data_IF_456382689029
#
_entry.id   IF_456382689029
#
_cell.length_a   1.000
_cell.length_b   1.000
_cell.length_c   1.000
_cell.angle_alpha   90.00
_cell.angle_beta   90.00
_cell.angle_gamma   90.00
#
_symmetry.space_group_name_H-M   'P 1'
#
loop_
_entity.id
_entity.type
_entity.pdbx_description
1 polymer ?
#
# COMPACT_ATOMS: atom_id res chain seq x y z
N UNK A 1 -5.69 -5.62 -5.45
CA UNK A 1 -5.50 -5.60 -4.23
C UNK A 1 -4.20 -6.18 -3.74
N UNK A 2 -3.73 -7.07 -4.29
CA UNK A 2 -2.32 -7.87 -4.71
C UNK A 2 -1.38 -6.86 -3.95
N UNK A 3 -1.51 -5.61 -5.53
CA UNK A 3 -0.55 -4.37 -5.46
C UNK A 3 -0.29 -3.50 -4.24
N UNK A 4 -1.40 -3.43 -3.88
CA UNK A 4 -2.12 -2.32 -2.53
C UNK A 4 -1.05 -3.36 -1.09
N UNK A 5 -1.57 -4.73 -0.60
CA UNK A 5 -0.83 -5.12 0.34
C UNK A 5 0.72 -5.63 0.23
N UNK A 6 1.29 -5.83 -0.82
CA UNK A 6 2.75 -5.25 -1.50
C UNK A 6 3.14 -4.31 -0.77
N UNK A 7 2.66 -3.28 -1.42
CA UNK A 7 3.30 -1.65 -1.04
C UNK A 7 2.97 -1.54 0.70
N UNK A 8 1.69 -2.39 1.15
CA UNK A 8 1.58 -1.98 2.93
C UNK A 8 2.95 -3.12 3.36
N UNK A 9 2.86 -4.53 3.11
CA UNK A 9 3.90 -5.30 3.76
C UNK A 9 5.46 -4.61 3.41
N UNK A 10 5.58 -3.44 2.52
CA UNK A 10 6.93 -3.57 2.14
C UNK A 10 7.17 -1.85 3.09
N UNK A 11 6.22 -0.91 3.62
CA UNK A 11 5.89 -0.03 4.78
C UNK A 11 6.30 -0.32 5.64
N UNK A 12 5.09 -1.14 6.21
CA UNK A 12 5.54 -2.43 7.74
C UNK A 12 6.63 -2.81 7.85
N UNK A 13 7.67 -3.13 6.42
CA UNK A 13 8.97 -3.92 7.20
C UNK A 13 9.92 -2.40 6.88
N UNK A 14 9.56 -1.21 6.76
CA UNK A 14 10.75 -0.02 6.85
C UNK A 14 11.56 -0.44 5.37
N UNK A 15 10.52 -0.38 4.49
CA UNK A 15 11.41 -1.05 3.20
C UNK A 15 10.78 -0.02 1.95
N UNK A 16 11.62 0.20 1.03
CA UNK A 16 11.37 1.09 0.04
C UNK A 16 10.50 0.41 -0.68
N UNK A 17 9.23 1.24 -1.14
CA UNK A 17 7.99 1.04 -2.47
C UNK A 17 8.65 0.94 -3.68
N UNK A 18 9.59 -0.29 -4.24
CA UNK A 18 10.12 0.11 -5.59
C UNK A 18 9.32 -0.31 -6.80
N UNK A 19 10.07 -0.79 -7.92
CA UNK A 19 9.55 -1.92 -8.69
C UNK A 19 9.97 -2.70 -8.29
N UNK A 20 10.92 -2.93 -7.93
CA UNK A 20 11.63 -4.14 -8.23
C UNK A 20 11.10 -4.82 -6.48
N UNK A 21 11.16 -4.03 -5.49
CA UNK A 21 10.50 -4.83 -4.50
C UNK A 21 8.84 -5.37 -4.60
N UNK A 22 8.02 -4.47 -5.01
CA UNK A 22 6.56 -4.88 -5.57
C UNK A 22 6.44 -5.68 -6.12
N UNK A 23 7.51 -6.19 -7.49
CA UNK A 23 7.74 -7.38 -8.19
C UNK A 23 8.25 -8.22 -7.60
N UNK A 24 8.70 -8.32 -6.57
CA UNK A 24 9.48 -9.59 -6.12
C UNK A 24 8.62 -10.09 -5.02
N UNK A 25 7.65 -9.38 -4.35
CA UNK A 25 6.39 -9.69 -3.56
C UNK A 25 4.93 -10.52 -4.11
N UNK A 26 5.31 -9.84 -5.34
CA UNK A 26 4.23 -10.18 -6.24
C UNK A 26 4.15 -11.82 -6.82
N UNK A 27 5.42 -11.59 -6.97
CA UNK A 27 5.81 -13.41 -7.93
C UNK A 27 6.46 -14.13 -6.85
N UNK A 28 7.16 -14.04 -5.48
CA UNK A 28 6.92 -14.76 -4.24
C UNK A 28 5.75 -15.37 -4.00
N UNK A 29 4.21 -14.40 -4.35
CA UNK A 29 3.25 -15.13 -4.00
C UNK A 29 2.37 -16.01 -5.25
N UNK A 30 3.37 -16.14 -6.52
CA UNK A 30 3.14 -16.77 -7.76
C UNK A 30 2.72 -16.45 -8.38
N UNK A 31 2.22 -14.86 -8.43
CA UNK A 31 1.07 -14.25 -9.19
C UNK A 31 2.18 -13.70 -10.52
N UNK A 32 1.73 -13.06 -11.52
CA UNK A 32 2.83 -12.60 -12.97
C UNK A 32 2.25 -11.01 -12.35
N UNK A 33 3.23 -10.35 -12.47
CA UNK A 33 3.74 -8.98 -12.14
C UNK A 33 3.56 -8.51 -13.30
N UNK A 34 2.28 -7.49 -12.95
CA UNK A 34 2.29 -6.69 -14.16
C UNK A 34 2.48 -5.04 -13.80
N UNK A 35 3.80 -4.65 -14.66
CA UNK A 35 4.96 -3.30 -14.78
C UNK A 35 3.68 -2.02 -14.45
N UNK A 36 2.85 -2.23 -15.45
CA UNK A 36 1.74 -1.41 -15.83
C UNK A 36 1.23 -0.72 -14.12
N UNK A 37 0.72 -1.68 -13.58
CA UNK A 37 0.03 -1.93 -12.49
C UNK A 37 1.26 -1.65 -11.30
N UNK A 38 2.45 -1.67 -11.19
CA UNK A 38 3.27 -1.27 -10.19
C UNK A 38 3.66 -0.18 -10.53
N UNK A 39 3.69 0.80 -11.91
CA UNK A 39 4.28 2.13 -11.80
C UNK A 39 2.94 3.17 -11.51
N UNK A 40 1.57 2.52 -11.77
CA UNK A 40 0.63 3.06 -11.18
C UNK A 40 0.37 3.29 -9.70
N UNK A 41 0.42 2.48 -9.17
CA UNK A 41 1.02 2.22 -7.63
C UNK A 41 2.19 3.49 -7.27
N UNK A 42 3.21 2.90 -7.63
CA UNK A 42 4.30 3.80 -6.99
C UNK A 42 3.91 5.42 -7.66
N UNK A 43 3.74 5.57 -8.52
CA UNK A 43 3.09 7.13 -9.24
C UNK A 43 2.05 7.44 -7.94
N UNK A 44 0.83 6.79 -6.94
CA UNK A 44 -0.18 7.21 -6.43
C UNK A 44 0.10 7.07 -5.26
N UNK A 45 1.05 6.90 -4.71
CA UNK A 45 1.94 6.64 -3.90
C UNK A 45 3.47 8.07 -3.52
N UNK A 46 3.70 8.78 -5.02
CA UNK A 46 4.60 9.55 -4.46
C UNK A 46 4.47 11.10 -3.59
N UNK A 47 3.03 11.05 -3.29
CA UNK A 47 2.96 12.45 -2.95
C UNK A 47 2.12 11.81 -1.48
N UNK A 48 1.94 10.57 -1.21
CA UNK A 48 1.28 10.06 0.08
C UNK A 48 2.26 9.57 0.67
N UNK A 49 2.02 10.44 2.10
CA UNK A 49 2.59 9.99 3.59
C UNK A 49 1.40 8.64 4.21
N UNK A 50 1.97 7.59 4.03
CA UNK A 50 1.34 6.16 4.15
C UNK A 50 0.86 5.97 5.96
N UNK A 51 1.97 6.93 6.55
CA UNK A 51 1.86 6.46 8.08
C UNK A 51 0.61 7.91 8.75
N UNK A 52 0.39 9.08 7.99
CA UNK A 52 -0.20 10.05 8.56
C UNK A 52 -1.40 9.40 7.64
N UNK A 53 -1.37 8.80 6.55
CA UNK A 53 -3.10 8.23 5.96
C UNK A 53 -3.89 6.91 6.72
N UNK A 54 -2.89 6.23 7.56
CA UNK A 54 -3.24 5.30 8.60
C UNK A 54 -3.57 5.97 9.24
N UNK A 55 -3.14 7.09 10.31
CA UNK A 55 -3.51 7.64 11.76
C UNK A 55 -4.70 8.12 11.21
N UNK A 56 -5.26 8.99 10.02
CA UNK A 56 -5.99 9.58 9.68
C UNK A 56 -7.47 8.75 9.31
N UNK A 57 -7.04 7.15 8.92
CA UNK A 57 -8.08 6.51 8.82
C UNK A 57 -8.30 5.61 10.36
N UNK A 58 -7.14 5.71 11.02
CA UNK A 58 -7.58 5.23 12.69
C UNK A 58 -8.43 6.14 13.34
N UNK A 59 -8.28 7.12 13.44
CA UNK A 59 -8.67 8.61 13.97
C UNK A 59 -10.19 8.35 13.38
N UNK A 60 -10.79 7.95 11.93
CA UNK A 60 -12.17 8.18 11.10
C UNK A 60 -12.41 6.77 11.76
N UNK A 61 -12.18 5.68 12.30
CA UNK A 61 -12.63 4.64 12.47
C UNK A 61 -13.43 4.48 14.15
N UNK A 62 -12.65 5.34 14.41
CA UNK A 62 -12.30 5.77 16.51
C UNK A 62 -13.59 6.70 16.27
N UNK A 63 -14.14 7.52 15.43
CA UNK A 63 -15.31 8.37 15.82
C UNK A 63 -16.56 7.60 15.87
N UNK A 64 -17.52 7.72 17.02
CA UNK A 64 -18.52 6.93 16.98
C UNK A 64 -18.91 7.59 15.75
N UNK A 65 -19.61 5.90 15.64
CA UNK A 65 -21.03 6.07 14.45
C UNK A 65 -21.92 6.90 15.07
N UNK A 66 -22.10 8.31 15.15
CA UNK A 66 -23.50 8.77 14.98
C UNK A 66 -24.82 8.10 15.08
N UNK A 67 -25.49 7.35 15.50
CA UNK A 67 -26.58 6.40 15.76
C UNK A 67 -27.45 8.07 15.29
N UNK A 68 -29.12 7.27 15.05
CA UNK A 68 -29.59 8.67 14.39
C UNK A 68 -30.35 9.10 15.56
#
# INVERSE_FOLDING_TARGET
>A
MEYIYAAMILHSAEKDINEENVKSIIEAAGIEADDARIKALIAALEDVDIDEAMETTAMAAAAPAAAP
#
